data_IF_569646121314
#
_entry.id   IF_569646121314
#
_cell.length_a   1.000
_cell.length_b   1.000
_cell.length_c   1.000
_cell.angle_alpha   90.00
_cell.angle_beta   90.00
_cell.angle_gamma   90.00
#
_symmetry.space_group_name_H-M   'P 1'
#
loop_
_entity.id
_entity.type
_entity.pdbx_description
1 polymer ?
#
# COMPACT_ATOMS: atom_id res chain seq x y z
N UNK A 1 -61.19 -21.13 44.75
CA UNK A 1 -61.82 -20.88 43.53
C UNK A 1 -61.68 -21.76 42.16
N UNK A 2 -61.77 -22.97 41.61
CA UNK A 2 -61.27 -23.21 39.98
C UNK A 2 -61.72 -22.56 39.28
N UNK A 3 -61.36 -22.66 37.59
CA UNK A 3 -61.52 -23.88 37.03
C UNK A 3 -60.65 -22.39 35.81
N UNK A 4 -59.23 -23.52 35.28
CA UNK A 4 -59.87 -24.28 33.97
C UNK A 4 -60.06 -24.09 33.12
N UNK A 5 -59.74 -23.79 31.99
CA UNK A 5 -60.10 -24.13 30.61
C UNK A 5 -58.96 -24.04 29.76
N UNK A 6 -58.52 -25.56 29.22
CA UNK A 6 -57.14 -25.49 28.61
C UNK A 6 -57.51 -25.12 26.92
N UNK A 7 -57.13 -24.69 26.16
CA UNK A 7 -57.37 -25.05 24.18
C UNK A 7 -55.92 -25.64 24.12
N UNK A 8 -56.06 -26.76 23.29
CA UNK A 8 -55.07 -27.66 22.97
C UNK A 8 -54.31 -26.60 21.39
N UNK A 9 -53.47 -27.48 21.17
CA UNK A 9 -52.18 -27.88 20.57
C UNK A 9 -52.81 -28.44 19.42
N UNK A 10 -52.02 -28.05 17.97
CA UNK A 10 -51.68 -29.27 17.28
C UNK A 10 -50.15 -29.04 17.23
N UNK A 11 -49.22 -29.68 17.74
CA UNK A 11 -47.92 -30.01 16.82
C UNK A 11 -47.88 -30.93 15.96
N UNK A 12 -47.30 -30.31 14.42
CA UNK A 12 -47.03 -31.87 13.29
C UNK A 12 -45.84 -31.36 12.78
N UNK A 13 -45.37 -32.33 12.37
CA UNK A 13 -43.94 -32.84 12.32
C UNK A 13 -42.84 -32.18 11.25
N UNK A 14 -41.73 -32.40 11.57
CA UNK A 14 -40.77 -32.23 10.62
C UNK A 14 -40.28 -33.19 9.28
N UNK A 15 -39.47 -32.96 8.07
CA UNK A 15 -38.94 -33.90 7.64
C UNK A 15 -37.79 -33.80 7.45
N UNK A 16 -36.37 -34.77 8.13
CA UNK A 16 -35.41 -35.26 7.78
C UNK A 16 -35.34 -35.33 6.61
N UNK A 17 -33.92 -35.44 5.82
CA UNK A 17 -33.37 -35.95 5.20
C UNK A 17 -33.81 -35.22 3.43
N UNK A 18 -32.56 -34.45 2.97
CA UNK A 18 -31.23 -35.29 2.08
C UNK A 18 -30.15 -34.73 1.67
N UNK A 19 -28.71 -35.22 1.74
CA UNK A 19 -27.86 -34.77 1.42
C UNK A 19 -27.50 -35.62 0.31
N UNK A 20 -28.05 -34.58 -1.27
CA UNK A 20 -27.32 -35.64 -2.10
C UNK A 20 -27.02 -34.44 -3.40
N UNK A 21 -26.19 -34.92 -4.82
CA UNK A 21 -25.17 -35.83 -4.64
C UNK A 21 -24.31 -35.29 -6.05
N UNK A 22 -22.74 -35.23 -5.75
CA UNK A 22 -22.19 -35.67 -7.12
C UNK A 22 -20.95 -36.82 -6.65
N UNK A 23 -21.29 -37.63 -5.67
CA UNK A 23 -20.15 -38.76 -6.14
C UNK A 23 -20.36 -39.22 -7.40
N UNK A 24 -19.41 -39.16 -8.53
CA UNK A 24 -19.10 -40.17 -9.23
C UNK A 24 -18.00 -40.92 -8.92
N UNK A 25 -18.18 -41.87 -8.42
CA UNK A 25 -16.87 -42.94 -8.20
C UNK A 25 -16.46 -43.36 -9.19
N UNK A 26 -14.86 -43.40 -9.97
CA UNK A 26 -14.39 -45.14 -10.45
C UNK A 26 -13.43 -45.31 -9.83
N UNK A 27 -13.48 -46.12 -9.03
CA UNK A 27 -12.73 -47.49 -8.60
C UNK A 27 -12.67 -48.44 -9.63
N UNK A 28 -11.21 -48.64 -10.22
CA UNK A 28 -10.78 -49.60 -11.01
C UNK A 28 -9.08 -49.57 -11.19
N UNK A 29 -8.23 -49.97 -9.89
CA UNK A 29 -8.01 -51.24 -10.26
C UNK A 29 -6.39 -51.29 -11.30
N UNK A 30 -5.32 -51.06 -10.37
CA UNK A 30 -3.91 -51.54 -11.01
C UNK A 30 -3.70 -51.53 -12.61
N UNK A 31 -2.71 -50.51 -12.92
CA UNK A 31 -1.57 -51.57 -13.30
C UNK A 31 -0.38 -50.13 -13.03
N UNK A 32 0.84 -50.53 -12.27
CA UNK A 32 2.04 -49.73 -12.40
C UNK A 32 2.42 -49.13 -13.42
N UNK A 33 3.36 -47.75 -13.44
CA UNK A 33 4.38 -47.36 -13.89
C UNK A 33 4.66 -46.24 -13.03
N UNK A 34 6.21 -46.02 -12.74
CA UNK A 34 6.76 -45.16 -11.67
C UNK A 34 7.14 -43.66 -12.67
N UNK A 35 6.21 -42.46 -12.72
CA UNK A 35 5.96 -41.24 -13.28
C UNK A 35 5.80 -40.23 -11.86
N UNK A 36 7.06 -39.51 -12.07
CA UNK A 36 7.28 -38.42 -11.06
C UNK A 36 6.16 -37.19 -11.11
N UNK A 37 5.42 -37.01 -10.64
CA UNK A 37 4.68 -36.21 -11.22
C UNK A 37 5.28 -34.49 -10.93
N UNK A 38 6.22 -34.20 -12.23
CA UNK A 38 6.25 -32.80 -11.76
C UNK A 38 4.92 -31.57 -11.73
N UNK A 39 4.78 -30.77 -11.17
CA UNK A 39 3.27 -30.26 -10.70
C UNK A 39 3.12 -29.29 -12.36
N UNK A 40 2.20 -29.70 -13.26
CA UNK A 40 2.21 -29.20 -14.58
C UNK A 40 1.66 -27.61 -13.79
N UNK A 41 1.95 -26.84 -14.13
CA UNK A 41 2.20 -24.91 -13.35
C UNK A 41 1.54 -24.31 -14.57
N UNK A 42 0.34 -25.04 -15.33
CA UNK A 42 -0.55 -23.93 -15.81
C UNK A 42 -1.32 -22.97 -15.37
N UNK A 43 -0.94 -21.81 -15.83
CA UNK A 43 -1.57 -20.51 -14.68
C UNK A 43 -1.19 -20.75 -12.92
N UNK A 44 -0.25 -19.94 -12.73
CA UNK A 44 -0.18 -19.88 -11.02
C UNK A 44 -1.33 -18.97 -11.04
N UNK A 45 -2.52 -19.46 -10.57
CA UNK A 45 -3.33 -18.54 -9.58
C UNK A 45 -3.01 -18.82 -8.24
N UNK A 46 -2.78 -17.67 -8.06
CA UNK A 46 -2.09 -17.18 -6.44
C UNK A 46 -3.95 -17.21 -5.43
N UNK A 47 -3.37 -18.41 -4.11
CA UNK A 47 -4.77 -18.56 -3.53
C UNK A 47 -5.08 -16.53 -3.07
N UNK A 48 -3.64 -15.95 -2.59
CA UNK A 48 -3.81 -14.78 -1.92
C UNK A 48 -3.97 -13.71 -2.81
N UNK A 49 -4.04 -13.99 -4.19
CA UNK A 49 -4.05 -12.65 -5.30
C UNK A 49 -5.64 -12.66 -5.57
N UNK A 50 -6.10 -14.10 -5.59
CA UNK A 50 -7.48 -14.67 -5.84
C UNK A 50 -8.58 -13.91 -4.86
N UNK A 51 -8.06 -14.08 -3.36
CA UNK A 51 -9.31 -13.54 -2.54
C UNK A 51 -8.86 -11.78 -2.54
N UNK A 52 -7.69 -11.30 -2.99
CA UNK A 52 -7.53 -9.83 -2.99
C UNK A 52 -8.28 -9.20 -4.00
N UNK A 53 -8.80 -10.58 -5.22
CA UNK A 53 -9.61 -9.79 -6.53
C UNK A 53 -10.70 -9.05 -6.21
N UNK A 54 -10.50 -7.80 -6.62
CA UNK A 54 -11.75 -6.97 -6.63
C UNK A 54 -11.53 -5.90 -5.04
N UNK A 55 -10.78 -6.06 -4.22
CA UNK A 55 -11.13 -6.10 -2.53
C UNK A 55 -11.18 -4.48 -2.87
N UNK A 56 -10.39 -3.67 -3.26
CA UNK A 56 -10.53 -1.94 -3.58
C UNK A 56 -12.80 -2.07 -3.57
N UNK A 57 -12.76 -2.26 -4.57
CA UNK A 57 -14.23 -2.37 -4.82
C UNK A 57 -14.94 -3.12 -4.06
N UNK A 58 -14.78 -3.88 -2.86
CA UNK A 58 -15.77 -4.91 -2.05
C UNK A 58 -15.18 -3.38 -0.70
N UNK A 59 -14.02 -2.85 -0.63
CA UNK A 59 -13.84 -1.67 0.01
C UNK A 59 -14.98 -0.54 0.14
N UNK A 60 -14.87 0.06 -1.24
CA UNK A 60 -15.88 1.18 -1.46
C UNK A 60 -17.22 1.02 -1.00
N UNK A 61 -17.40 -0.61 -1.66
CA UNK A 61 -18.85 -1.04 -1.56
C UNK A 61 -19.44 -1.33 -0.08
N UNK A 62 -18.85 -1.26 0.90
CA UNK A 62 -18.83 -1.66 1.94
C UNK A 62 -19.26 -0.34 2.68
N UNK A 63 -18.59 0.43 2.13
CA UNK A 63 -18.74 2.03 2.77
C UNK A 63 -20.56 2.84 3.00
N UNK A 64 -21.46 1.77 1.94
CA UNK A 64 -22.24 1.53 1.32
C UNK A 64 -23.20 1.11 2.51
N UNK A 65 -22.86 -0.17 3.24
CA UNK A 65 -23.80 -1.13 3.93
C UNK A 65 -24.52 0.02 5.16
N UNK A 66 -24.00 0.87 5.92
CA UNK A 66 -24.35 1.25 6.70
C UNK A 66 -23.50 2.99 7.38
N UNK A 67 -24.38 3.70 8.25
CA UNK A 67 -23.78 4.83 8.58
C UNK A 67 -23.31 5.23 9.27
N UNK A 68 -22.96 3.88 10.22
CA UNK A 68 -21.37 3.73 10.95
C UNK A 68 -20.50 3.36 10.40
N UNK A 69 -20.57 2.79 9.10
CA UNK A 69 -19.43 2.60 8.16
C UNK A 69 -18.71 4.10 7.53
N UNK A 70 -20.02 4.80 6.95
CA UNK A 70 -19.80 5.86 6.56
C UNK A 70 -19.27 7.01 7.46
N UNK A 71 -19.75 7.32 8.84
CA UNK A 71 -19.07 7.83 9.96
C UNK A 71 -17.42 7.60 9.92
N UNK A 72 -17.24 6.13 10.21
CA UNK A 72 -16.35 5.46 10.37
C UNK A 72 -14.84 5.72 9.11
N UNK A 73 -15.14 6.02 8.19
CA UNK A 73 -14.16 6.19 6.99
C UNK A 73 -14.50 7.81 7.00
N UNK A 74 -14.75 8.84 7.33
CA UNK A 74 -14.84 9.76 7.67
C UNK A 74 -13.68 10.49 8.90
N UNK A 75 -14.45 9.84 9.37
CA UNK A 75 -13.22 9.94 11.11
C UNK A 75 -11.65 9.17 10.42
N UNK A 76 -11.35 8.52 9.26
CA UNK A 76 -10.69 7.61 9.31
C UNK A 76 -9.91 8.44 8.32
N UNK A 77 -10.51 8.93 7.74
CA UNK A 77 -9.87 10.04 6.56
C UNK A 77 -9.52 11.23 7.30
N UNK A 78 -10.02 11.98 7.99
CA UNK A 78 -9.71 13.23 8.93
C UNK A 78 -7.98 12.38 9.54
N UNK A 79 -8.19 10.82 10.39
CA UNK A 79 -6.87 10.82 10.98
C UNK A 79 -6.17 10.72 10.00
N UNK A 80 -6.33 10.14 8.57
CA UNK A 80 -5.15 9.85 7.33
C UNK A 80 -4.66 11.17 6.44
N UNK A 81 -5.43 11.75 6.96
CA UNK A 81 -5.50 12.99 5.70
C UNK A 81 -5.94 13.01 4.44
N UNK A 82 -6.95 11.35 4.07
CA UNK A 82 -7.26 11.34 3.24
C UNK A 82 -6.88 9.88 2.65
N UNK A 83 -6.82 9.68 1.17
CA UNK A 83 -6.71 8.28 0.84
C UNK A 83 -5.30 8.48 -0.05
N UNK A 84 -4.32 7.27 -0.12
CA UNK A 84 -2.84 7.25 -1.31
C UNK A 84 -3.17 7.70 -2.75
N UNK A 85 -2.54 8.37 -3.03
CA UNK A 85 -3.10 8.91 -4.44
C UNK A 85 -3.48 7.61 -5.35
N UNK A 86 -3.13 6.14 -5.38
CA UNK A 86 -3.40 5.63 -5.79
C UNK A 86 -5.11 5.12 -5.76
N UNK A 87 -5.57 5.10 -4.39
CA UNK A 87 -6.22 5.02 -3.76
C UNK A 87 -7.88 6.53 -3.89
N UNK A 88 -7.19 7.79 -4.03
CA UNK A 88 -7.88 8.67 -4.33
C UNK A 88 -8.29 8.53 -5.94
N UNK A 89 -7.39 8.25 -6.62
CA UNK A 89 -7.76 7.92 -8.31
C UNK A 89 -8.49 6.70 -8.40
N UNK A 90 -8.79 5.69 -7.84
CA UNK A 90 -9.71 4.82 -8.01
C UNK A 90 -11.43 5.41 -7.04
N UNK A 91 -10.67 6.31 -5.74
CA UNK A 91 -11.85 7.01 -5.32
C UNK A 91 -12.76 7.89 -6.71
N UNK A 92 -12.26 8.21 -7.62
CA UNK A 92 -12.36 9.48 -8.17
C UNK A 92 -12.84 8.78 -9.83
N UNK A 93 -12.84 7.36 -10.14
CA UNK A 93 -13.41 6.53 -10.83
C UNK A 93 -14.27 5.75 -10.67
N UNK A 94 -15.29 5.94 -9.47
CA UNK A 94 -16.43 5.48 -9.18
C UNK A 94 -17.78 6.44 -9.76
N UNK A 95 -18.43 5.24 -9.90
CA UNK A 95 -19.87 5.84 -10.31
C UNK A 95 -21.21 5.72 -9.23
N UNK A 96 -22.04 6.31 -9.53
CA UNK A 96 -23.53 6.66 -8.98
C UNK A 96 -23.37 6.58 -7.56
N UNK A 97 -24.51 5.82 -6.78
CA UNK A 97 -24.23 6.12 -5.01
C UNK A 97 -23.11 6.04 -4.83
N UNK A 98 -22.31 5.34 -4.96
CA UNK A 98 -20.72 4.86 -3.90
C UNK A 98 -20.19 6.52 -4.62
N UNK A 99 -19.90 6.80 -5.38
CA UNK A 99 -19.14 7.78 -5.69
C UNK A 99 -19.31 9.40 -4.44
N UNK A 100 -20.72 9.25 -4.76
CA UNK A 100 -21.50 10.08 -4.14
C UNK A 100 -21.31 10.06 -2.08
N UNK A 101 -21.86 9.02 -2.15
CA UNK A 101 -21.56 8.07 -0.24
C UNK A 101 -19.66 9.01 0.07
N UNK A 102 -18.85 8.09 -1.06
CA UNK A 102 -17.23 8.45 -0.60
C UNK A 102 -16.94 10.18 -0.90
N UNK A 103 -17.25 10.70 -1.89
CA UNK A 103 -17.16 12.18 -1.73
C UNK A 103 -17.94 12.88 -0.57
N UNK A 104 -18.88 12.38 0.31
CA UNK A 104 -19.51 13.05 1.46
C UNK A 104 -18.60 12.54 2.45
N UNK A 105 -18.46 11.81 2.68
CA UNK A 105 -17.34 11.34 4.13
C UNK A 105 -16.50 11.57 3.57
N UNK A 106 -15.45 12.33 2.79
CA UNK A 106 -14.55 12.80 2.21
C UNK A 106 -15.02 14.58 2.67
N UNK A 107 -15.63 15.04 2.14
CA UNK A 107 -16.44 16.36 2.69
C UNK A 107 -16.60 16.83 4.60
N UNK A 108 -17.23 15.29 4.56
CA UNK A 108 -16.96 15.53 6.26
C UNK A 108 -15.69 15.35 6.80
N UNK A 109 -14.70 14.87 6.36
CA UNK A 109 -13.23 14.29 6.81
C UNK A 109 -12.84 15.79 7.19
N UNK A 110 -12.75 16.29 5.66
CA UNK A 110 -12.47 17.79 5.47
C UNK A 110 -12.62 19.32 6.50
N UNK A 111 -14.66 18.80 6.84
CA UNK A 111 -14.69 19.44 7.67
C UNK A 111 -14.56 19.03 9.34
N UNK A 112 -14.20 18.13 9.83
CA UNK A 112 -13.50 17.77 10.95
C UNK A 112 -12.25 18.12 11.18
N UNK A 113 -11.54 17.90 10.21
CA UNK A 113 -10.04 18.52 10.16
C UNK A 113 -10.08 20.03 10.38
N UNK A 114 -11.00 20.92 9.36
CA UNK A 114 -10.92 21.81 9.80
C UNK A 114 -11.38 22.61 11.22
N UNK A 115 -12.10 21.84 11.55
CA UNK A 115 -12.52 22.13 13.15
C UNK A 115 -11.89 21.87 13.99
N UNK A 116 -10.88 21.15 13.76
CA UNK A 116 -9.75 20.42 14.57
C UNK A 116 -8.61 21.22 14.08
N UNK A 117 -8.43 21.87 13.06
CA UNK A 117 -7.59 23.08 13.06
C UNK A 117 -7.59 24.11 13.61
N UNK A 118 -9.03 24.45 13.99
CA UNK A 118 -9.38 26.03 14.20
C UNK A 118 -9.36 25.58 16.07
N UNK A 119 -9.36 24.46 16.49
CA UNK A 119 -9.22 24.17 18.04
C UNK A 119 -7.85 23.64 18.53
N UNK A 120 -6.70 23.94 17.53
CA UNK A 120 -5.65 22.89 17.98
C UNK A 120 -4.82 23.72 19.21
N UNK A 121 -5.10 25.26 19.52
CA UNK A 121 -4.46 25.16 21.18
C UNK A 121 -5.00 24.32 21.96
N UNK A 122 -6.27 23.66 22.26
CA UNK A 122 -6.23 22.21 22.66
C UNK A 122 -6.36 20.84 22.61
N UNK A 123 -6.12 20.57 21.03
CA UNK A 123 -5.80 19.54 20.52
C UNK A 123 -4.32 19.12 19.50
N UNK A 124 -3.32 19.55 20.38
CA UNK A 124 -2.07 19.80 19.20
C UNK A 124 -1.65 18.13 19.34
N UNK A 125 -1.26 17.64 20.18
CA UNK A 125 -1.07 16.13 20.61
C UNK A 125 -1.64 15.41 19.36
N UNK A 126 -2.84 15.81 19.28
CA UNK A 126 -3.76 14.56 18.09
C UNK A 126 -3.57 15.16 16.62
N UNK A 127 -3.50 16.75 16.94
CA UNK A 127 -3.04 17.27 15.53
C UNK A 127 -1.67 16.41 14.90
N UNK A 128 -0.67 16.41 15.93
CA UNK A 128 0.26 15.82 16.16
C UNK A 128 0.43 14.20 14.96
N UNK A 129 -0.43 13.48 15.92
CA UNK A 129 -0.53 12.39 15.43
C UNK A 129 -1.32 12.31 14.18
N UNK A 130 -2.08 13.18 14.01
CA UNK A 130 -2.70 13.00 12.86
C UNK A 130 -1.60 13.15 11.50
N UNK A 131 -1.14 14.63 11.70
CA UNK A 131 0.47 14.57 10.63
C UNK A 131 1.03 14.21 10.35
N UNK A 132 2.06 13.37 11.65
CA UNK A 132 2.54 12.61 11.36
C UNK A 132 2.24 10.98 10.93
N UNK A 133 1.14 10.62 11.10
CA UNK A 133 0.90 9.43 10.38
C UNK A 133 0.07 9.65 9.31
N UNK A 134 -0.18 10.58 8.78
CA UNK A 134 -1.12 11.26 7.31
C UNK A 134 -0.16 9.98 6.28
N UNK A 135 1.09 10.45 6.20
CA UNK A 135 1.69 10.33 5.11
C UNK A 135 1.75 8.02 5.13
N UNK A 136 1.52 7.35 6.04
CA UNK A 136 2.05 6.03 5.93
C UNK A 136 0.26 5.44 6.13
N UNK A 137 -0.49 6.06 6.38
CA UNK A 137 -1.81 5.60 6.77
C UNK A 137 -2.82 6.34 5.24
N UNK A 138 -3.53 4.97 4.90
CA UNK A 138 -4.28 5.02 3.87
C UNK A 138 -5.60 3.79 4.27
N UNK A 139 -7.01 4.27 4.40
CA UNK A 139 -7.68 3.68 5.30
C UNK A 139 -8.04 2.38 4.11
N UNK A 140 -8.07 2.73 2.62
CA UNK A 140 -8.20 1.52 1.66
C UNK A 140 -7.18 0.30 2.21
N UNK A 141 -5.38 0.98 1.93
CA UNK A 141 -4.26 0.42 1.61
C UNK A 141 -4.55 -0.40 3.44
N UNK A 142 -5.01 0.15 4.07
CA UNK A 142 -4.89 -0.84 5.69
C UNK A 142 -5.94 -1.86 5.52
N UNK A 143 -6.92 -1.19 5.01
CA UNK A 143 -7.67 -2.68 4.96
C UNK A 143 -7.40 -3.58 3.64
N UNK A 144 -6.99 -3.33 2.61
CA UNK A 144 -6.26 -4.56 1.95
C UNK A 144 -5.16 -5.14 2.67
N UNK A 145 -4.68 -4.76 3.31
CA UNK A 145 -3.44 -5.30 3.87
C UNK A 145 -3.54 -6.04 5.04
N UNK A 146 -5.03 -5.55 6.03
CA UNK A 146 -5.56 -6.59 6.84
C UNK A 146 -6.19 -8.10 6.19
N UNK A 147 -6.73 -7.90 5.24
CA UNK A 147 -7.30 -8.80 4.17
C UNK A 147 -6.27 -10.35 3.78
N UNK A 148 -5.19 -9.69 3.25
CA UNK A 148 -4.50 -10.20 2.97
C UNK A 148 -3.38 -10.76 4.55
N UNK A 149 -3.28 -9.88 4.88
CA UNK A 149 -2.47 -10.84 6.63
C UNK A 149 -3.54 -12.23 7.09
N UNK A 150 -4.76 -11.82 7.14
CA UNK A 150 -5.78 -12.34 7.26
C UNK A 150 -5.70 -13.94 6.83
N UNK A 151 -5.49 -13.99 4.84
CA UNK A 151 -5.39 -14.82 4.08
C UNK A 151 -3.87 -15.72 4.33
N UNK A 152 -2.90 -15.05 4.27
CA UNK A 152 -1.89 -15.41 4.55
C UNK A 152 -1.60 -16.05 6.31
N UNK A 153 -2.25 -15.90 6.96
CA UNK A 153 -2.49 -16.27 8.30
C UNK A 153 -3.30 -17.59 8.13
N UNK A 154 -4.72 -17.64 7.37
CA UNK A 154 -5.00 -19.21 7.12
C UNK A 154 -3.89 -20.12 6.35
N UNK A 155 -3.50 -19.47 5.18
CA UNK A 155 -1.97 -20.41 4.58
C UNK A 155 -1.32 -20.74 5.58
N UNK A 156 -0.43 -19.92 6.37
CA UNK A 156 0.42 -20.48 7.51
C UNK A 156 0.24 -21.67 8.37
N UNK A 157 -1.62 -21.74 8.79
CA UNK A 157 -2.00 -22.32 9.79
C UNK A 157 -1.54 -24.00 9.10
N UNK A 158 -3.05 -24.07 7.83
CA UNK A 158 -3.09 -25.15 7.01
C UNK A 158 -1.17 -25.62 6.60
N UNK A 159 -0.67 -24.88 6.17
CA UNK A 159 1.27 -25.70 6.38
C UNK A 159 1.71 -26.13 7.08
N UNK A 160 1.59 -25.23 8.60
CA UNK A 160 1.78 -26.06 10.11
C UNK A 160 1.10 -27.66 9.82
N UNK A 161 0.02 -27.63 9.76
CA UNK A 161 -0.60 -28.99 10.07
C UNK A 161 -0.31 -29.89 9.27
N UNK A 162 -0.39 -29.61 8.04
CA UNK A 162 -0.59 -30.38 6.64
C UNK A 162 1.21 -31.16 6.90
N UNK A 163 0.54 -32.63 6.72
CA UNK A 163 1.49 -33.70 6.10
C UNK A 163 1.34 -34.56 5.26
N UNK A 164 2.33 -34.57 3.79
CA UNK A 164 3.25 -33.60 3.75
C UNK A 164 3.43 -32.61 3.20
N UNK A 165 4.28 -31.76 3.41
CA UNK A 165 4.23 -30.90 2.89
C UNK A 165 4.01 -29.88 2.08
N UNK A 166 2.54 -29.77 1.38
CA UNK A 166 2.35 -29.19 0.19
C UNK A 166 1.40 -27.84 -0.09
N UNK A 167 2.89 -26.68 -0.15
CA UNK A 167 2.07 -25.26 0.00
C UNK A 167 1.45 -25.17 -1.33
N UNK A 168 -0.13 -24.55 -0.78
CA UNK A 168 -0.79 -23.68 -1.94
C UNK A 168 -0.29 -23.24 -3.22
N UNK A 169 -0.75 -23.00 -4.16
CA UNK A 169 -0.29 -22.07 -5.63
C UNK A 169 0.07 -20.70 -4.67
N UNK A 170 0.90 -20.11 -4.93
CA UNK A 170 1.30 -18.58 -4.37
C UNK A 170 2.14 -17.60 -5.61
N UNK A 171 1.70 -16.97 -5.49
CA UNK A 171 3.11 -16.09 -6.49
C UNK A 171 4.14 -15.85 -5.42
N UNK A 172 5.37 -15.44 -6.20
CA UNK A 172 6.77 -15.12 -5.80
C UNK A 172 6.27 -13.88 -4.41
N UNK A 173 5.40 -13.14 -4.37
CA UNK A 173 5.48 -11.77 -3.51
C UNK A 173 5.37 -12.49 -2.13
N UNK A 174 3.89 -12.87 -2.12
CA UNK A 174 3.11 -13.26 -1.09
C UNK A 174 4.09 -14.41 -0.81
N UNK A 175 4.74 -15.92 -1.46
CA UNK A 175 5.47 -16.68 -0.70
C UNK A 175 6.39 -16.06 -0.20
N UNK A 176 7.40 -14.99 -0.71
CA UNK A 176 8.42 -14.10 0.36
C UNK A 176 7.27 -13.74 1.94
N UNK A 177 6.67 -13.01 1.52
CA UNK A 177 5.35 -12.78 2.82
C UNK A 177 5.37 -13.79 3.43
N UNK A 178 4.88 -14.73 3.36
CA UNK A 178 4.80 -16.01 4.29
C UNK A 178 5.89 -16.55 5.30
N UNK A 179 7.33 -16.18 4.14
CA UNK A 179 8.43 -16.64 4.76
C UNK A 179 8.99 -15.89 5.83
N UNK A 180 8.13 -14.69 5.89
CA UNK A 180 8.92 -13.60 7.03
C UNK A 180 7.83 -14.11 8.35
N UNK A 181 6.88 -15.16 8.48
CA UNK A 181 6.48 -15.32 9.41
C UNK A 181 6.23 -17.30 9.74
N UNK A 182 6.33 -17.97 8.83
CA UNK A 182 6.25 -19.62 9.22
C UNK A 182 7.51 -19.95 9.98
N UNK A 183 7.60 -20.75 10.71
CA UNK A 183 8.54 -21.80 11.88
C UNK A 183 9.66 -21.76 11.06
N UNK A 184 11.10 -21.53 12.00
CA UNK A 184 12.15 -22.24 11.35
C UNK A 184 11.82 -23.73 10.72
N UNK A 185 11.30 -24.46 10.93
CA UNK A 185 11.04 -26.15 10.39
C UNK A 185 10.30 -25.85 9.27
N UNK A 186 9.79 -25.07 8.63
CA UNK A 186 9.07 -24.40 7.39
C UNK A 186 9.57 -23.68 6.29
N UNK A 187 10.80 -23.05 6.89
CA UNK A 187 12.31 -21.69 6.26
C UNK A 187 12.33 -22.88 5.10
N UNK A 188 13.61 -23.67 5.32
CA UNK A 188 14.36 -24.28 4.37
C UNK A 188 13.42 -25.10 2.97
N UNK A 189 12.40 -25.43 3.05
CA UNK A 189 11.37 -25.78 2.27
C UNK A 189 10.61 -24.78 1.18
N UNK A 190 10.17 -23.61 2.56
CA UNK A 190 9.93 -22.54 1.38
C UNK A 190 11.02 -21.66 0.64
N UNK A 191 11.87 -22.03 0.94
CA UNK A 191 12.98 -20.57 0.57
C UNK A 191 13.52 -22.03 -0.86
N UNK A 192 13.15 -23.11 -0.29
CA UNK A 192 13.63 -23.70 -1.90
C UNK A 192 12.75 -23.49 -3.10
N UNK A 193 11.17 -23.42 -2.22
CA UNK A 193 10.18 -22.89 -3.26
C UNK A 193 10.15 -21.53 -3.86
N UNK A 194 11.20 -20.80 -2.96
CA UNK A 194 11.30 -19.33 -3.50
C UNK A 194 12.03 -18.91 -4.63
N UNK A 195 12.79 -20.08 -4.43
CA UNK A 195 14.47 -20.00 -5.68
C UNK A 195 13.65 -20.45 -6.55
N UNK A 196 12.98 -21.90 -6.83
CA UNK A 196 12.26 -22.31 -7.50
C UNK A 196 11.43 -21.49 -8.52
N UNK A 197 10.61 -20.69 -8.03
CA UNK A 197 9.43 -19.47 -8.71
C UNK A 197 10.38 -18.75 -9.14
N UNK A 198 11.57 -18.31 -8.87
CA UNK A 198 12.13 -17.21 -9.17
C UNK A 198 12.55 -17.63 -10.55
N UNK A 199 13.79 -18.95 -10.40
CA UNK A 199 13.95 -19.63 -11.75
C UNK A 199 13.10 -19.60 -12.57
N UNK A 200 11.71 -20.11 -12.41
CA UNK A 200 10.65 -19.96 -13.46
C UNK A 200 10.02 -18.62 -14.21
N UNK A 201 10.05 -17.76 -12.95
CA UNK A 201 9.60 -16.53 -13.39
C UNK A 201 10.64 -16.07 -14.84
N UNK A 202 11.93 -16.34 -14.24
CA UNK A 202 13.63 -16.12 -15.33
C UNK A 202 13.13 -16.49 -16.73
N UNK A 203 12.95 -17.98 -16.61
CA UNK A 203 12.80 -18.67 -17.68
C UNK A 203 11.05 -18.48 -18.36
N UNK A 204 10.33 -17.65 -17.59
CA UNK A 204 9.31 -17.54 -18.84
C UNK A 204 9.62 -16.06 -19.92
N UNK A 205 10.29 -14.96 -19.01
CA UNK A 205 11.20 -14.14 -20.18
C UNK A 205 12.19 -14.66 -21.27
N UNK A 206 12.74 -15.70 -20.71
CA UNK A 206 13.87 -16.46 -21.96
C UNK A 206 12.71 -16.87 -22.61
N UNK A 207 11.47 -17.19 -22.34
CA UNK A 207 11.05 -18.31 -23.47
C UNK A 207 10.93 -17.91 -24.81
N UNK A 208 11.35 -18.36 -26.63
CA UNK A 208 11.10 -18.36 -27.41
C UNK A 208 10.33 -18.49 -28.06
N UNK A 209 9.99 -17.07 -29.15
CA UNK A 209 8.40 -17.60 -30.15
C UNK A 209 7.43 -16.44 -29.17
N UNK A 210 7.20 -16.40 -27.76
CA UNK A 210 5.94 -15.62 -27.02
C UNK A 210 5.47 -14.13 -27.76
N UNK A 211 4.71 -13.25 -27.28
CA UNK A 211 4.77 -11.94 -28.20
C UNK A 211 5.53 -11.57 -26.88
N UNK A 212 5.50 -10.29 -26.74
CA UNK A 212 6.14 -9.24 -25.19
C UNK A 212 5.05 -9.68 -24.47
N UNK A 213 3.87 -8.79 -24.90
CA UNK A 213 3.14 -8.92 -23.98
C UNK A 213 2.19 -10.37 -23.49
N UNK A 214 2.55 -11.29 -24.04
CA UNK A 214 2.37 -12.73 -23.06
C UNK A 214 3.37 -12.92 -22.10
N UNK A 215 4.48 -12.99 -22.55
CA UNK A 215 5.39 -12.98 -21.67
C UNK A 215 5.48 -12.24 -20.23
N UNK A 216 5.47 -10.56 -20.67
CA UNK A 216 5.68 -9.79 -19.60
C UNK A 216 4.02 -10.21 -18.51
N UNK A 217 2.57 -10.87 -18.98
CA UNK A 217 1.59 -10.87 -18.67
C UNK A 217 1.99 -12.03 -17.84
N UNK A 218 2.73 -13.51 -18.19
CA UNK A 218 2.99 -14.37 -17.48
C UNK A 218 4.10 -14.23 -16.53
N UNK A 219 4.82 -13.66 -16.98
CA UNK A 219 6.00 -13.16 -15.63
C UNK A 219 5.56 -12.58 -14.29
N UNK A 220 4.04 -11.27 -15.10
CA UNK A 220 3.32 -10.72 -13.88
C UNK A 220 2.46 -11.86 -12.48
N UNK A 221 1.94 -12.50 -13.75
CA UNK A 221 1.40 -13.93 -13.04
C UNK A 221 2.21 -14.42 -12.39
N UNK A 222 3.38 -15.11 -12.55
CA UNK A 222 4.33 -15.73 -11.16
C UNK A 222 4.74 -14.66 -10.31
N UNK A 223 4.89 -13.32 -10.78
CA UNK A 223 5.38 -12.81 -10.00
C UNK A 223 4.28 -11.86 -8.85
N UNK A 224 3.54 -11.24 -9.05
CA UNK A 224 2.59 -10.52 -7.94
C UNK A 224 1.18 -10.37 -9.02
N UNK A 225 0.46 -11.22 -8.86
CA UNK A 225 -1.04 -10.93 -10.40
C UNK A 225 -1.85 -9.96 -9.76
N UNK A 226 -2.14 -9.65 -8.15
CA UNK A 226 -2.98 -8.85 -7.71
C UNK A 226 -2.09 -7.14 -8.47
N UNK A 227 -1.15 -6.97 -8.17
CA UNK A 227 -0.79 -5.73 -8.36
C UNK A 227 -0.93 -5.35 -10.41
N UNK A 228 -0.74 -6.40 -10.74
CA UNK A 228 -0.58 -6.29 -12.31
C UNK A 228 -2.56 -6.01 -12.67
N UNK A 229 -2.94 -6.80 -12.09
CA UNK A 229 -4.76 -6.77 -12.71
C UNK A 229 -5.04 -5.21 -12.32
N UNK A 230 -5.14 -5.32 -10.60
CA UNK A 230 -5.68 -4.31 -10.53
C UNK A 230 -4.56 -2.38 -10.52
N UNK A 231 -3.84 -2.98 -11.57
CA UNK A 231 -3.73 -1.37 -12.33
C UNK A 231 -2.74 -0.53 -11.04
N UNK A 232 -2.01 -1.25 -11.19
CA UNK A 232 -0.44 -0.10 -10.52
C UNK A 232 -0.35 0.75 -11.44
N UNK A 233 -0.68 0.80 -13.03
CA UNK A 233 -1.07 1.58 -13.88
C UNK A 233 -2.26 2.07 -14.02
N UNK A 234 -2.84 2.68 -12.72
CA UNK A 234 -3.66 4.11 -13.57
C UNK A 234 -3.04 4.73 -14.11
N UNK A 235 -3.14 5.11 -15.00
CA UNK A 235 -2.77 6.80 -15.74
C UNK A 235 -2.50 7.14 -14.72
N UNK A 236 -2.03 8.21 -14.26
CA UNK A 236 -2.20 9.18 -13.22
C UNK A 236 -3.61 10.13 -13.59
N UNK A 237 -4.19 9.65 -12.58
CA UNK A 237 -5.60 10.30 -12.90
C UNK A 237 -5.21 11.42 -12.17
N UNK A 238 -5.01 12.67 -12.75
CA UNK A 238 -4.23 13.74 -12.89
C UNK A 238 -5.07 14.57 -11.50
N UNK A 239 -3.60 13.96 -10.68
CA UNK A 239 -4.03 14.53 -9.06
C UNK A 239 -3.08 15.82 -9.50
N UNK A 240 -4.08 16.98 -8.95
CA UNK A 240 -3.76 18.27 -9.15
C UNK A 240 -2.28 18.77 -8.07
N UNK A 241 -2.31 18.09 -7.51
CA UNK A 241 -0.95 18.48 -6.60
C UNK A 241 0.13 18.58 -7.28
N UNK A 242 0.90 19.29 -7.11
CA UNK A 242 2.49 19.58 -8.04
C UNK A 242 3.74 18.57 -7.55
N UNK A 243 3.61 18.41 -6.51
CA UNK A 243 4.50 17.61 -5.76
C UNK A 243 4.06 15.64 -6.34
N UNK A 244 3.18 15.81 -5.99
CA UNK A 244 2.35 13.69 -6.96
C UNK A 244 3.21 13.62 -8.37
N UNK A 245 3.02 15.40 -9.41
CA UNK A 245 3.41 15.57 -10.67
C UNK A 245 4.75 14.83 -10.35
N UNK A 246 5.62 16.06 -9.50
CA UNK A 246 7.17 15.64 -9.49
C UNK A 246 7.88 14.04 -9.03
N UNK A 247 7.20 14.02 -8.07
CA UNK A 247 7.34 12.48 -7.77
C UNK A 247 7.18 11.43 -9.09
N UNK A 248 6.00 11.91 -9.92
CA UNK A 248 5.56 11.12 -11.26
C UNK A 248 6.28 11.22 -12.24
N UNK A 249 7.20 12.18 -11.90
CA UNK A 249 8.46 12.90 -12.93
C UNK A 249 9.73 11.89 -13.00
N UNK A 250 9.91 12.37 -11.53
CA UNK A 250 10.86 11.53 -10.74
C UNK A 250 10.97 9.82 -11.31
N UNK A 251 9.80 9.28 -11.36
CA UNK A 251 9.83 7.52 -11.52
C UNK A 251 10.47 7.40 -12.47
N UNK A 252 9.65 8.41 -14.06
CA UNK A 252 9.86 8.17 -15.21
C UNK A 252 11.49 8.69 -15.51
N UNK A 253 12.06 9.35 -14.80
CA UNK A 253 13.23 9.65 -15.03
C UNK A 253 14.45 8.44 -14.58
N UNK A 254 13.93 7.71 -13.33
CA UNK A 254 14.73 6.92 -12.92
C UNK A 254 14.32 5.74 -13.53
N UNK A 255 12.95 5.85 -14.33
CA UNK A 255 13.54 4.32 -14.94
C UNK A 255 14.32 4.26 -16.28
N UNK A 256 14.46 5.92 -16.89
CA UNK A 256 15.53 6.30 -18.06
C UNK A 256 16.80 6.08 -17.57
N UNK A 257 16.96 6.08 -16.24
CA UNK A 257 18.61 6.03 -15.85
C UNK A 257 18.89 4.34 -15.47
N UNK A 258 17.57 3.70 -15.09
CA UNK A 258 17.24 2.18 -15.25
C UNK A 258 18.16 1.63 -16.38
N UNK A 259 17.39 2.07 -17.55
CA UNK A 259 17.74 1.68 -18.60
C UNK A 259 18.87 2.07 -18.87
N UNK A 260 19.49 2.70 -19.01
CA UNK A 260 20.74 3.26 -19.31
C UNK A 260 21.54 2.77 -18.41
N UNK A 261 21.43 2.29 -17.29
CA UNK A 261 22.97 1.75 -16.71
C UNK A 261 22.76 0.39 -16.85
N UNK A 262 21.81 -0.40 -17.59
CA UNK A 262 22.10 -2.01 -18.24
C UNK A 262 23.21 -1.54 -19.03
N UNK A 263 22.33 -0.20 -20.24
CA UNK A 263 23.17 -0.47 -21.20
C UNK A 263 24.87 -0.12 -21.09
N UNK A 264 24.92 0.80 -20.25
CA UNK A 264 26.37 0.98 -19.68
C UNK A 264 27.17 -0.23 -18.82
N UNK A 265 26.33 -1.53 -18.67
CA UNK A 265 26.68 -2.60 -17.73
C UNK A 265 27.27 -2.11 -16.09
N UNK A 266 26.48 -1.07 -15.84
CA UNK A 266 27.10 -0.30 -14.59
C UNK A 266 26.12 -1.53 -13.72
N UNK A 267 26.75 -1.57 -12.50
CA UNK A 267 26.79 -2.25 -11.32
C UNK A 267 24.96 -2.13 -11.18
N UNK A 268 24.09 -3.18 -10.81
CA UNK A 268 22.53 -3.04 -10.13
C UNK A 268 22.45 -2.43 -9.19
N UNK A 269 23.05 -2.40 -8.23
CA UNK A 269 22.99 -2.13 -6.80
C UNK A 269 22.62 -0.17 -6.76
N UNK A 270 23.17 0.19 -8.11
CA UNK A 270 22.94 1.48 -8.40
C UNK A 270 21.68 2.27 -8.71
N UNK A 271 20.88 1.29 -9.62
CA UNK A 271 20.03 1.98 -10.38
C UNK A 271 18.78 0.66 -10.40
N UNK A 272 19.03 -0.59 -10.15
CA UNK A 272 17.81 -1.81 -10.48
C UNK A 272 16.93 -1.52 -9.23
N UNK A 273 15.97 -2.05 -9.47
CA UNK A 273 14.75 -2.06 -8.49
C UNK A 273 14.91 -2.84 -7.30
N UNK A 274 15.14 -3.12 -6.21
CA UNK A 274 14.68 -4.03 -4.59
C UNK A 274 13.28 -4.70 -4.66
N UNK A 275 12.34 -3.07 -4.92
CA UNK A 275 10.97 -3.70 -4.56
C UNK A 275 10.13 -4.27 -5.77
N UNK A 276 9.31 -4.59 -5.28
CA UNK A 276 8.53 -5.37 -6.61
C UNK A 276 7.10 -4.20 -7.66
N UNK A 277 7.48 -3.01 -6.55
CA UNK A 277 6.46 -1.92 -7.24
C UNK A 277 6.94 -1.33 -8.45
N UNK A 278 8.34 -0.97 -8.41
CA UNK A 278 9.34 -0.89 -9.36
C UNK A 278 9.94 -1.62 -9.91
N UNK A 279 10.28 -2.97 -9.87
CA UNK A 279 10.09 -4.16 -10.74
C UNK A 279 9.23 -4.31 -11.85
N UNK A 280 7.78 -4.20 -11.25
CA UNK A 280 7.15 -4.16 -12.16
C UNK A 280 6.83 -2.94 -13.42
N UNK A 281 7.62 -1.78 -13.04
CA UNK A 281 7.78 -0.44 -14.11
C UNK A 281 9.17 -1.11 -14.80
N UNK A 282 9.81 -1.71 -14.71
CA UNK A 282 11.18 -1.97 -15.19
C UNK A 282 10.83 -3.22 -16.49
N UNK A 283 9.85 -4.22 -15.61
CA UNK A 283 9.55 -5.44 -16.88
C UNK A 283 8.36 -5.14 -17.55
N UNK A 284 7.98 -3.63 -17.67
CA UNK A 284 6.87 -3.56 -18.86
C UNK A 284 7.84 -2.87 -19.49
N UNK A 285 8.53 -2.46 -20.06
CA UNK A 285 10.03 -1.75 -21.02
C UNK A 285 9.70 -2.58 -21.98
N UNK A 286 9.83 -2.55 -23.54
CA UNK A 286 10.02 -3.54 -24.23
C UNK A 286 11.82 -3.99 -24.54
N UNK A 287 12.43 -3.47 -23.54
CA UNK A 287 13.75 -3.55 -23.34
C UNK A 287 14.19 -4.87 -22.23
N UNK A 288 14.83 -5.59 -22.82
CA UNK A 288 15.23 -7.50 -22.83
C UNK A 288 15.98 -7.78 -21.77
N UNK A 289 16.98 -6.69 -21.81
CA UNK A 289 18.14 -6.41 -21.11
C UNK A 289 17.94 -5.88 -20.07
N UNK A 290 17.12 -4.87 -19.43
CA UNK A 290 16.63 -3.87 -18.41
C UNK A 290 15.19 -5.19 -17.79
N UNK A 291 14.47 -6.03 -18.62
CA UNK A 291 13.90 -7.23 -17.78
C UNK A 291 14.63 -8.45 -17.41
N UNK A 292 16.01 -8.53 -17.95
CA UNK A 292 16.35 -9.92 -17.10
C UNK A 292 17.08 -8.93 -16.04
N UNK A 293 18.09 -7.91 -15.91
CA UNK A 293 18.69 -7.06 -15.11
C UNK A 293 18.24 -7.12 -13.67
N UNK A 294 16.73 -6.51 -13.99
CA UNK A 294 15.80 -5.83 -13.25
C UNK A 294 15.59 -7.23 -12.38
N UNK A 295 14.98 -8.58 -12.86
CA UNK A 295 14.47 -9.47 -12.40
C UNK A 295 15.55 -10.01 -11.54
N UNK A 296 16.96 -10.08 -12.03
CA UNK A 296 18.12 -10.84 -11.58
C UNK A 296 18.33 -10.61 -9.92
N UNK A 297 18.56 -8.68 -10.26
CA UNK A 297 18.60 -8.21 -9.23
C UNK A 297 17.45 -8.00 -7.90
N UNK A 298 16.03 -7.81 -8.44
CA UNK A 298 15.34 -7.79 -7.56
C UNK A 298 15.19 -9.41 -6.91
N UNK A 299 15.66 -10.67 -7.40
CA UNK A 299 15.46 -12.11 -6.78
C UNK A 299 16.70 -12.05 -5.97
N UNK A 300 17.92 -10.84 -6.10
CA UNK A 300 18.97 -11.20 -5.25
C UNK A 300 18.84 -10.59 -3.89
N UNK A 301 18.28 -9.70 -3.96
CA UNK A 301 17.98 -8.73 -3.19
C UNK A 301 16.45 -9.29 -1.82
N UNK A 302 16.05 -9.86 -2.49
CA UNK A 302 14.71 -10.88 -2.18
C UNK A 302 14.99 -12.52 -1.55
N UNK A 303 15.32 -13.00 -1.94
CA UNK A 303 15.86 -14.34 -1.23
C UNK A 303 16.67 -14.06 -0.51
N UNK A 304 16.64 -15.09 0.58
CA UNK A 304 17.64 -15.07 1.91
C UNK A 304 18.94 -15.87 1.25
N UNK A 305 20.46 -15.19 0.83
CA UNK A 305 21.24 -15.13 0.47
C UNK A 305 22.28 -14.38 1.25
N UNK A 306 23.74 -14.80 0.95
CA UNK A 306 24.72 -14.38 2.41
C UNK A 306 24.46 -12.95 2.54
N UNK A 307 24.82 -12.55 3.64
CA UNK A 307 25.38 -11.16 3.84
C UNK A 307 26.30 -10.68 3.52
N UNK A 308 26.33 -9.15 2.54
CA UNK A 308 26.80 -8.84 2.00
C UNK A 308 27.98 -8.14 3.13
N UNK A 309 28.93 -8.40 3.48
CA UNK A 309 30.17 -7.46 4.13
C UNK A 309 30.29 -6.36 3.82
N UNK A 310 29.41 -5.49 3.80
CA UNK A 310 29.55 -3.67 3.87
C UNK A 310 30.86 -3.68 4.44
N UNK A 311 31.98 -3.26 3.52
CA UNK A 311 33.15 -2.23 4.17
C UNK A 311 32.83 -1.19 4.86
N UNK A 312 33.25 -1.51 6.48
CA UNK A 312 33.17 -1.21 7.09
C UNK A 312 33.76 0.35 7.16
N UNK A 313 32.40 1.42 7.18
CA UNK A 313 32.44 2.95 6.97
C UNK A 313 33.30 3.46 8.05
N UNK A 314 33.93 4.22 8.07
CA UNK A 314 35.30 4.69 8.95
C UNK A 314 33.72 5.43 10.52
N UNK A 315 33.93 5.47 11.56
CA UNK A 315 33.39 6.30 12.14
C UNK A 315 33.45 7.59 12.07
N UNK A 316 32.81 8.37 11.69
CA UNK A 316 33.52 9.84 11.35
C UNK A 316 33.22 10.51 12.59
N UNK A 317 33.80 11.71 13.23
CA UNK A 317 34.15 11.99 14.20
C UNK A 317 33.19 13.25 14.85
N UNK A 318 32.90 12.59 15.94
CA UNK A 318 31.62 13.65 16.42
C UNK A 318 31.79 15.29 16.69
N UNK A 319 31.13 16.18 15.63
CA UNK A 319 31.73 17.47 15.94
C UNK A 319 30.94 18.11 17.39
N UNK A 320 30.73 18.29 18.32
CA UNK A 320 30.57 19.12 19.45
C UNK A 320 29.81 20.52 19.26
N UNK A 321 29.24 20.93 18.74
CA UNK A 321 28.85 22.76 18.61
C UNK A 321 27.84 22.84 19.90
N UNK A 322 27.84 23.80 20.88
CA UNK A 322 27.34 24.19 21.51
C UNK A 322 25.69 25.21 21.79
N UNK A 323 25.29 25.29 23.05
CA UNK A 323 23.98 24.96 23.72
C UNK A 323 23.39 26.82 23.45
N UNK A 324 22.44 26.94 22.85
CA UNK A 324 21.45 27.75 23.14
C UNK A 324 19.80 27.43 23.15
N UNK A 325 19.26 27.33 24.06
CA UNK A 325 17.69 27.25 24.04
C UNK A 325 17.16 27.49 23.22
N UNK A 326 16.14 26.37 22.57
CA UNK A 326 15.19 26.04 21.95
C UNK A 326 13.96 25.18 22.04
N UNK A 327 12.92 25.51 21.38
CA UNK A 327 11.84 24.26 22.03
C UNK A 327 11.38 22.96 22.29
N UNK A 328 12.95 22.00 22.39
CA UNK A 328 12.73 20.53 22.94
C UNK A 328 13.99 20.69 23.74
N UNK A 329 13.90 20.16 25.37
CA UNK A 329 15.22 19.47 25.82
C UNK A 329 14.94 18.47 25.95
N UNK A 330 16.28 17.33 25.50
CA UNK A 330 15.33 15.96 25.27
C UNK A 330 16.12 15.34 26.35
N UNK A 331 16.12 15.87 27.93
CA UNK A 331 16.62 15.04 29.16
C UNK A 331 15.43 15.27 30.09
N UNK A 332 14.55 14.14 29.41
CA UNK A 332 14.25 13.07 30.83
C UNK A 332 13.39 12.32 30.25
N UNK A 333 14.56 10.86 29.74
CA UNK A 333 14.13 9.61 29.97
C UNK A 333 14.66 8.62 29.28
N UNK A 334 16.00 8.00 29.33
CA UNK A 334 16.33 6.62 29.42
C UNK A 334 17.78 6.05 29.67
N UNK A 335 17.75 5.88 31.12
CA UNK A 335 18.59 4.86 31.92
C UNK A 335 18.42 3.59 31.08
N UNK A 336 19.34 3.07 30.20
CA UNK A 336 19.24 1.45 29.03
C UNK A 336 19.98 0.74 30.16
N UNK A 337 18.87 -0.11 31.23
CA UNK A 337 19.45 -1.79 31.82
C UNK A 337 20.08 -2.11 30.38
N UNK A 338 21.33 -2.85 30.50
CA UNK A 338 21.70 -3.42 29.56
C UNK A 338 21.40 -4.86 30.06
N UNK A 339 20.34 -5.79 29.19
CA UNK A 339 20.31 -7.03 29.16
C UNK A 339 20.42 -7.51 27.56
N UNK A 340 21.94 -8.76 27.63
CA UNK A 340 22.34 -9.27 26.91
C UNK A 340 21.61 -10.69 25.98
N UNK A 341 20.40 -10.18 25.42
CA UNK A 341 19.56 -11.53 24.75
C UNK A 341 20.15 -10.94 22.61
N UNK A 342 21.56 -12.19 22.60
CA UNK A 342 21.55 -12.90 21.51
C UNK A 342 20.23 -12.53 20.52
N UNK A 343 19.92 -11.80 19.65
CA UNK A 343 19.20 -12.20 18.50
C UNK A 343 19.54 -11.28 17.72
N UNK A 344 20.14 -11.97 16.38
CA UNK A 344 19.94 -11.62 15.23
C UNK A 344 20.00 -10.09 14.35
N UNK A 345 21.41 -9.53 14.53
CA UNK A 345 21.44 -8.26 13.77
C UNK A 345 20.50 -8.69 12.35
N UNK A 346 19.26 -8.06 12.31
CA UNK A 346 18.62 -8.24 10.86
C UNK A 346 19.23 -7.21 9.88
N UNK A 347 20.39 -6.78 8.97
CA UNK A 347 21.03 -6.14 8.33
C UNK A 347 19.69 -5.06 7.79
N UNK A 348 20.02 -4.10 7.51
CA UNK A 348 18.92 -3.29 7.07
C UNK A 348 18.99 -3.98 5.51
N UNK A 349 17.45 -4.30 5.31
CA UNK A 349 17.25 -4.21 3.64
C UNK A 349 17.94 -2.84 3.04
N UNK A 350 18.87 -3.38 1.62
CA UNK A 350 18.97 -2.65 0.67
C UNK A 350 17.92 -1.97 0.33
N UNK A 351 17.62 -0.27 0.14
CA UNK A 351 16.60 0.30 -0.42
C UNK A 351 16.61 0.18 -1.63
N UNK A 352 15.45 0.43 -2.03
CA UNK A 352 15.21 0.55 -3.51
C UNK A 352 15.48 1.81 -4.22
N UNK A 353 16.38 1.78 -5.15
CA UNK A 353 16.49 3.35 -5.90
C UNK A 353 15.43 4.00 -6.43
N UNK A 354 14.89 2.94 -6.92
CA UNK A 354 13.14 3.94 -7.60
C UNK A 354 12.33 4.51 -6.16
N UNK A 355 12.45 3.95 -5.49
CA UNK A 355 11.73 4.55 -3.78
C UNK A 355 12.56 5.87 -3.88
N UNK A 356 13.53 5.32 -3.64
CA UNK A 356 14.67 6.58 -3.33
C UNK A 356 14.77 8.00 -3.80
N UNK A 357 14.74 7.69 -5.00
CA UNK A 357 14.06 8.35 -6.50
C UNK A 357 12.89 9.44 -5.91
N UNK A 358 11.89 8.97 -5.81
CA UNK A 358 10.58 9.34 -5.56
C UNK A 358 10.67 9.91 -4.30
N UNK A 359 11.39 10.05 -2.94
CA UNK A 359 11.38 10.38 -1.83
C UNK A 359 12.11 11.44 -2.50
N UNK A 360 12.88 11.82 -2.58
CA UNK A 360 14.09 12.94 -2.54
C UNK A 360 13.38 13.57 -3.88
N UNK A 361 12.38 13.35 -4.45
CA UNK A 361 11.80 14.29 -5.20
C UNK A 361 10.72 14.46 -4.63
N UNK A 362 10.32 14.11 -4.03
CA UNK A 362 8.94 14.51 -2.59
C UNK A 362 9.63 15.54 -1.45
N UNK A 363 11.05 15.64 -1.10
CA UNK A 363 11.09 16.13 -0.50
C UNK A 363 11.73 16.95 -0.92
N UNK A 364 12.30 17.47 -2.22
CA UNK A 364 12.54 18.61 -2.52
C UNK A 364 11.48 19.05 -2.93
N UNK A 365 10.50 19.22 -3.78
CA UNK A 365 9.60 19.45 -3.65
C UNK A 365 8.58 20.32 -2.67
N UNK A 366 8.73 19.30 -1.90
CA UNK A 366 8.16 19.87 -0.28
C UNK A 366 8.98 21.42 0.43
N UNK A 367 10.43 20.62 0.08
CA UNK A 367 11.44 22.30 0.51
C UNK A 367 11.05 23.52 -0.01
N UNK A 368 10.22 23.38 -1.62
CA UNK A 368 9.98 24.04 -2.16
C UNK A 368 8.64 25.21 -2.19
N UNK A 369 7.82 23.73 -1.63
CA UNK A 369 6.73 24.74 -1.39
C UNK A 369 6.75 25.10 -0.23
N UNK A 370 7.20 24.77 1.02
CA UNK A 370 8.18 25.60 2.26
C UNK A 370 8.34 27.15 1.93
N UNK A 371 9.62 26.91 0.97
CA UNK A 371 9.90 28.29 0.59
C UNK A 371 9.14 29.41 -0.46
N UNK A 372 7.87 28.46 -1.09
CA UNK A 372 7.35 29.63 -1.55
C UNK A 372 6.63 30.33 -0.58
N UNK A 373 5.72 29.29 0.35
CA UNK A 373 5.13 29.82 1.24
C UNK A 373 5.55 30.70 2.24
N UNK A 374 6.71 30.88 2.48
CA UNK A 374 8.07 31.31 3.32
C UNK A 374 7.87 32.89 2.81
N UNK A 375 8.08 32.85 1.53
CA UNK A 375 8.09 34.01 0.32
C UNK A 375 7.09 34.74 0.56
N UNK A 376 5.88 34.23 0.47
CA UNK A 376 4.55 35.11 0.00
C UNK A 376 4.44 36.44 0.72
N UNK A 377 3.87 37.27 -0.05
CA UNK A 377 3.71 38.59 1.06
C UNK A 377 2.38 38.59 1.52
N UNK A 378 1.43 38.62 0.81
CA UNK A 378 -0.22 38.70 0.82
C UNK A 378 -0.56 37.44 0.42
N UNK A 379 -1.98 37.55 1.01
CA UNK A 379 -3.01 36.20 1.32
C UNK A 379 -3.35 35.47 -0.22
N UNK A 380 -3.41 36.10 -1.16
CA UNK A 380 -3.55 35.98 -2.64
C UNK A 380 -2.22 34.95 -2.93
N UNK A 381 -0.81 35.46 -2.53
CA UNK A 381 0.24 34.95 -3.09
C UNK A 381 0.24 33.25 -1.62
N UNK A 382 -0.41 33.47 -1.16
CA UNK A 382 -0.28 32.58 0.02
C UNK A 382 -0.88 31.18 -0.65
N UNK A 383 -1.84 31.43 -1.58
CA UNK A 383 -3.28 30.52 -1.54
C UNK A 383 -2.74 30.24 -3.10
N UNK A 384 -1.60 30.55 -4.13
CA UNK A 384 -1.34 30.43 -4.81
C UNK A 384 -0.10 29.31 -4.98
N UNK A 385 0.49 29.63 -3.67
CA UNK A 385 1.76 28.84 -3.72
C UNK A 385 1.04 27.61 -2.94
N UNK A 386 0.25 27.43 -2.21
CA UNK A 386 -0.66 26.14 -2.41
C UNK A 386 -1.38 25.16 -2.57
N UNK A 387 -1.82 26.43 -4.14
CA UNK A 387 -3.07 25.79 -4.73
C UNK A 387 -2.47 24.29 -5.04
N UNK A 388 -3.50 23.06 -5.34
CA UNK A 388 -3.51 21.72 -5.67
C UNK A 388 -2.82 20.97 -4.80
N UNK A 389 -2.36 21.11 -3.72
CA UNK A 389 -1.32 20.69 -2.90
C UNK A 389 -2.44 19.33 -2.28
N UNK A 390 -2.36 18.39 -2.11
CA UNK A 390 -3.06 17.24 -1.34
C UNK A 390 -2.92 17.53 -0.13
N UNK A 391 -3.74 16.91 0.88
CA UNK A 391 -3.52 17.01 2.10
C UNK A 391 -2.48 16.28 2.93
N UNK A 392 -2.15 15.14 2.24
CA UNK A 392 -0.67 14.07 2.51
C UNK A 392 0.65 14.80 2.34
N UNK A 393 0.66 15.97 1.65
CA UNK A 393 1.90 16.61 1.25
C UNK A 393 2.00 17.72 2.02
N UNK A 394 0.56 18.13 2.12
CA UNK A 394 0.45 19.82 3.42
C UNK A 394 0.78 19.01 4.64
N UNK A 395 0.89 17.66 5.09
CA UNK A 395 1.14 17.21 6.44
C UNK A 395 2.62 17.20 6.34
N UNK A 396 3.08 16.74 5.37
CA UNK A 396 4.60 16.71 5.02
C UNK A 396 5.67 17.96 5.20
N UNK A 397 4.89 19.23 4.61
CA UNK A 397 4.72 20.24 4.67
C UNK A 397 5.34 20.54 6.02
N UNK A 398 4.03 20.79 7.16
CA UNK A 398 3.83 20.91 8.39
C UNK A 398 4.98 20.21 8.80
N UNK A 399 5.09 19.12 9.04
CA UNK A 399 6.35 18.18 9.33
C UNK A 399 7.67 18.62 9.44
N UNK A 400 7.95 19.13 8.24
CA UNK A 400 9.20 19.85 7.71
C UNK A 400 9.84 21.31 8.46
N UNK A 401 8.77 22.24 8.02
CA UNK A 401 8.49 23.37 8.33
C UNK A 401 9.07 23.89 10.01
N UNK A 402 10.44 24.75 9.78
CA UNK A 402 11.53 24.66 11.19
C UNK A 402 11.17 25.47 11.73
N UNK A 403 9.74 26.32 11.26
CA UNK A 403 9.50 27.97 12.09
C UNK A 403 8.32 28.35 12.00
N UNK A 404 7.91 28.56 13.74
CA UNK A 404 6.60 28.63 13.78
C UNK A 404 5.83 30.08 13.02
N UNK A 405 6.13 30.70 12.58
CA UNK A 405 5.95 31.79 11.36
C UNK A 405 5.30 31.37 10.08
N UNK A 406 6.07 29.92 9.42
CA UNK A 406 5.49 29.52 8.00
C UNK A 406 5.12 28.49 8.84
N UNK A 407 4.67 27.48 10.17
CA UNK A 407 3.53 26.77 10.42
C UNK A 407 2.47 27.38 10.73
N UNK A 408 2.45 28.67 11.18
CA UNK A 408 1.01 29.20 11.23
C UNK A 408 0.58 29.59 9.77
N UNK A 409 1.14 30.48 8.67
CA UNK A 409 0.84 30.47 7.81
C UNK A 409 0.49 29.09 6.59
N UNK A 410 1.11 27.93 6.79
CA UNK A 410 0.50 26.66 6.40
C UNK A 410 -0.40 26.01 6.91
N UNK A 411 -0.40 26.21 8.65
CA UNK A 411 -2.03 26.15 9.35
C UNK A 411 -3.09 27.15 8.58
N UNK A 412 -3.06 28.21 8.31
CA UNK A 412 -3.93 29.18 7.93
C UNK A 412 -4.50 28.99 6.18
N UNK A 413 -3.42 28.50 5.45
CA UNK A 413 -3.76 28.12 4.06
C UNK A 413 -4.72 27.09 4.14
N UNK A 414 -4.68 25.90 4.66
CA UNK A 414 -4.94 24.54 5.25
C UNK A 414 -6.04 24.72 5.53
N UNK A 415 -6.61 25.82 6.79
CA UNK A 415 -8.09 26.03 6.85
C UNK A 415 -8.70 26.87 5.45
N UNK A 416 -8.40 27.66 5.11
CA UNK A 416 -8.69 28.47 4.24
C UNK A 416 -9.17 27.47 2.80
N UNK A 417 -8.24 26.55 2.29
CA UNK A 417 -8.55 25.63 1.34
C UNK A 417 -9.73 24.86 2.01
N UNK A 418 -9.81 24.15 2.90
CA UNK A 418 -10.78 23.11 3.10
C UNK A 418 -12.40 24.19 3.85
N UNK A 419 -11.88 25.47 4.01
CA UNK A 419 -13.49 26.41 3.88
C UNK A 419 -14.03 26.54 2.47
N UNK A 420 -13.07 26.86 1.14
CA UNK A 420 -13.36 27.05 -0.11
C UNK A 420 -14.02 25.62 -0.64
N UNK A 421 -13.54 24.62 -0.02
CA UNK A 421 -14.61 23.56 -1.03
C UNK A 421 -15.66 23.51 -0.31
N UNK A 422 -16.13 24.01 0.92
CA UNK A 422 -17.29 23.82 1.62
C UNK A 422 -18.44 25.15 0.42
N UNK A 423 -17.92 26.15 0.37
CA UNK A 423 -18.73 27.02 -0.31
C UNK A 423 -18.92 27.07 -1.88
N UNK A 424 -17.88 26.44 -2.82
CA UNK A 424 -18.38 25.93 -3.90
C UNK A 424 -19.05 24.67 -4.01
N UNK A 425 -19.16 23.71 -2.82
CA UNK A 425 -20.36 22.60 -2.75
C UNK A 425 -21.84 22.83 -2.48
N UNK A 426 -21.70 23.91 -1.86
CA UNK A 426 -23.34 24.46 -1.39
C UNK A 426 -23.98 25.34 -2.85
N UNK A 427 -23.39 25.77 -3.17
CA UNK A 427 -23.88 26.51 -4.77
C UNK A 427 -24.52 25.59 -5.67
N UNK A 428 -24.49 24.60 -5.96
CA UNK A 428 -24.77 23.51 -6.98
C UNK A 428 -25.91 23.02 -6.26
N UNK A 429 -27.02 22.58 -5.29
CA UNK A 429 -27.76 22.14 -4.79
C UNK A 429 -29.05 22.79 -4.59
N UNK A 430 -28.87 24.58 -4.68
CA UNK A 430 -30.39 25.16 -3.87
C UNK A 430 -30.51 26.11 -4.95
N UNK A 431 -30.31 26.59 -6.23
CA UNK A 431 -30.44 27.07 -7.00
C UNK A 431 -31.41 26.64 -8.39
N UNK A 432 -31.78 25.55 -8.46
CA UNK A 432 -32.65 25.31 -9.14
C UNK A 432 -34.56 24.71 -8.99
N UNK A 433 -34.54 25.12 -7.56
CA UNK A 433 -35.60 24.72 -6.56
C UNK A 433 -36.73 26.07 -6.84
N UNK A 434 -36.41 27.34 -7.20
CA UNK A 434 -37.28 28.34 -6.99
C UNK A 434 -36.85 28.86 -8.13
N UNK A 435 -37.23 28.82 -9.25
CA UNK A 435 -37.86 29.56 -10.41
C UNK A 435 -39.02 28.76 -11.18
N UNK A 436 -39.55 27.89 -10.56
CA UNK A 436 -40.90 27.15 -10.86
C UNK A 436 -42.08 27.33 -9.64
N UNK A 437 -42.59 28.54 -9.99
CA UNK A 437 -43.71 28.86 -9.18
C UNK A 437 -44.73 30.23 -10.01
#
# INVERSE_FOLDING_TARGET
MHTKHDAARPHSPLPARSPDRIHRSARGLADSVEHSNEPNNDACKCVVCEQLDDIDMQYFGRVLRNDRARSTLAQTLTLSMGFCHAHAARAATLRGQTSDTVRDSIRDAERHLCDLLDRTALQDELMQDIVFGARGRCPACTYVRRVEGRVLARVQRELEQQKPFSPPPMCFVHLQSLMQRIEPKLLVRTKRLLRARSLAVLGEIDRPCASHDDRITQVCRRLYPFAFNNGVNLPAAHCDCPICEDVAIAQRRWLGTAIDNVRLRQPGWIALPTCHRHLLLCIRQPDSDLQHAALARYFEAALPGRPMTTPTAPLSPRRRRRKHARWFDPRHDTRPEHDPVQGNETQPRESCPGCDAEEIAARKSVARLIRNVSRAEYDDALARAVEGVCLKHFAEAFIYASEPHIEQRLRRALGNMLRRDRETGECGASQQALDEC
#
